data_IF_154339023006
#
_entry.id   IF_154339023006
#
_cell.length_a   1.000
_cell.length_b   1.000
_cell.length_c   1.000
_cell.angle_alpha   90.00
_cell.angle_beta   90.00
_cell.angle_gamma   90.00
#
_symmetry.space_group_name_H-M   'P 1'
#
loop_
_entity.id
_entity.type
_entity.pdbx_description
1 polymer ?
#
# COMPACT_ATOMS: atom_id res chain seq x y z
N UNK A 1 -0.68 -7.01 -39.54
CA UNK A 1 -1.87 -7.75 -39.56
C UNK A 1 -1.95 -8.60 -38.31
N UNK A 2 -2.39 -9.18 -37.19
CA UNK A 2 -2.41 -9.22 -35.76
C UNK A 2 -1.15 -10.98 -35.57
N UNK A 3 -0.79 -10.72 -34.47
CA UNK A 3 -0.99 -12.37 -33.87
C UNK A 3 -1.05 -11.21 -32.15
N UNK A 4 -1.78 -10.79 -31.79
CA UNK A 4 -2.43 -10.46 -29.72
C UNK A 4 -1.90 -12.03 -30.03
N UNK A 5 -1.18 -12.17 -28.85
CA UNK A 5 -0.78 -13.24 -28.45
C UNK A 5 -1.28 -12.77 -26.68
N UNK A 6 -2.55 -13.36 -26.51
CA UNK A 6 -3.07 -13.53 -25.28
C UNK A 6 -2.40 -13.62 -23.34
N UNK A 7 -2.36 -12.31 -23.58
CA UNK A 7 -1.69 -11.54 -22.01
C UNK A 7 -2.84 -12.68 -20.73
N UNK A 8 -4.33 -12.96 -20.92
CA UNK A 8 -4.75 -14.10 -20.11
C UNK A 8 -3.94 -15.33 -19.92
N UNK A 9 -2.35 -15.79 -20.65
CA UNK A 9 -2.04 -16.73 -20.07
C UNK A 9 -1.05 -16.75 -19.05
N UNK A 10 -0.73 -15.39 -18.30
CA UNK A 10 0.11 -15.52 -17.57
C UNK A 10 -0.30 -14.87 -15.73
N UNK A 11 -1.60 -14.91 -16.30
CA UNK A 11 -2.67 -14.49 -15.04
C UNK A 11 -2.63 -16.27 -14.42
N UNK A 12 -2.33 -16.94 -14.97
CA UNK A 12 -2.58 -18.58 -14.55
C UNK A 12 -1.85 -19.00 -13.80
N UNK A 13 -0.65 -18.44 -13.60
CA UNK A 13 0.90 -19.07 -12.90
C UNK A 13 1.28 -18.67 -11.49
N UNK A 14 0.50 -16.88 -11.15
CA UNK A 14 0.71 -16.74 -9.91
C UNK A 14 -0.78 -17.13 -9.18
N UNK A 15 -2.18 -17.44 -9.55
CA UNK A 15 -3.29 -18.28 -9.37
C UNK A 15 -3.33 -19.49 -8.70
N UNK A 16 -2.15 -20.16 -9.17
CA UNK A 16 -2.13 -21.67 -9.21
C UNK A 16 -1.64 -22.20 -8.11
N UNK A 17 -0.54 -20.91 -7.32
CA UNK A 17 0.15 -21.57 -6.51
C UNK A 17 -0.09 -21.60 -5.01
N UNK A 18 -2.11 -21.44 -4.78
CA UNK A 18 -3.18 -21.39 -3.82
C UNK A 18 -3.46 -22.10 -3.65
N UNK A 19 -3.49 -23.62 -4.89
CA UNK A 19 -4.03 -24.80 -4.54
C UNK A 19 -2.99 -26.31 -4.50
N UNK A 20 -2.99 -26.65 -3.66
CA UNK A 20 -2.85 -27.94 -3.55
C UNK A 20 -1.43 -27.75 -2.50
N UNK A 21 -0.82 -27.62 -1.79
CA UNK A 21 0.01 -28.49 -0.84
C UNK A 21 -0.65 -28.58 0.38
N UNK A 22 -1.24 -29.73 0.77
CA UNK A 22 -1.08 -30.96 2.24
C UNK A 22 0.14 -30.58 2.62
N UNK A 23 0.87 -29.38 3.47
CA UNK A 23 1.66 -29.42 3.80
C UNK A 23 1.29 -30.10 5.53
N UNK A 24 1.73 -30.92 6.33
CA UNK A 24 1.22 -31.12 7.41
C UNK A 24 1.93 -29.89 8.33
N UNK A 25 1.35 -28.83 8.76
CA UNK A 25 1.98 -28.29 9.67
C UNK A 25 1.31 -26.51 9.89
N UNK A 26 0.39 -26.26 8.70
CA UNK A 26 -0.64 -25.53 8.82
C UNK A 26 -1.44 -25.27 10.31
N UNK A 27 -0.62 -24.58 11.24
CA UNK A 27 -1.33 -23.85 12.53
C UNK A 27 -1.72 -22.49 12.02
N UNK A 28 -3.12 -22.74 11.84
CA UNK A 28 -3.99 -21.71 11.68
C UNK A 28 -3.41 -20.02 11.87
N UNK A 29 -3.20 -19.16 10.11
CA UNK A 29 -2.86 -18.54 10.15
C UNK A 29 -4.33 -17.59 10.70
N UNK A 30 -4.22 -17.07 12.08
CA UNK A 30 -5.38 -16.40 12.55
C UNK A 30 -5.78 -15.29 12.03
N UNK A 31 -7.16 -15.19 11.23
CA UNK A 31 -7.51 -14.52 10.59
C UNK A 31 -7.47 -12.71 11.23
N UNK A 32 -7.26 -12.04 10.18
CA UNK A 32 -7.46 -10.54 10.57
C UNK A 32 -8.67 -9.90 11.36
N UNK A 33 -8.92 -9.27 12.41
CA UNK A 33 -10.16 -8.59 12.32
C UNK A 33 -10.09 -7.58 11.45
N UNK A 34 -11.42 -6.31 11.03
CA UNK A 34 -11.48 -5.23 10.44
C UNK A 34 -10.40 -4.22 11.18
N UNK A 35 -10.35 -4.11 12.27
CA UNK A 35 -9.23 -3.32 12.98
C UNK A 35 -8.11 -3.55 12.71
N UNK A 36 -7.40 -4.73 12.59
CA UNK A 36 -6.24 -5.74 12.21
C UNK A 36 -5.98 -4.63 10.82
N UNK A 37 -6.95 -5.18 9.82
CA UNK A 37 -6.96 -4.80 7.99
C UNK A 37 -6.56 -3.60 8.37
N UNK A 38 -7.89 -3.06 8.87
CA UNK A 38 -7.45 -1.38 9.04
C UNK A 38 -5.99 -0.83 9.42
N UNK A 39 -5.14 -1.32 10.24
CA UNK A 39 -4.01 -0.75 10.30
C UNK A 39 -2.95 -1.49 9.41
N UNK A 40 -2.84 -2.49 9.01
CA UNK A 40 -2.20 -3.11 8.00
C UNK A 40 -2.33 -2.57 6.77
N UNK A 41 -3.38 -2.02 6.15
CA UNK A 41 -3.61 -0.82 5.37
C UNK A 41 -2.76 0.10 5.02
N UNK A 42 -3.47 1.27 5.90
CA UNK A 42 -2.86 2.19 6.49
C UNK A 42 -1.43 2.47 6.18
N UNK A 43 -0.78 1.27 7.07
CA UNK A 43 0.69 1.14 7.14
C UNK A 43 1.13 1.19 5.21
N UNK A 44 0.34 0.33 4.52
CA UNK A 44 1.35 -0.40 3.40
C UNK A 44 0.88 1.15 2.94
N UNK A 45 -0.39 1.82 2.26
CA UNK A 45 -0.60 3.29 1.97
C UNK A 45 0.15 4.39 2.16
N UNK A 46 0.88 4.09 3.22
CA UNK A 46 1.60 6.02 4.02
C UNK A 46 3.07 4.95 3.48
N UNK A 47 3.13 4.17 3.17
CA UNK A 47 4.51 3.52 2.84
C UNK A 47 4.75 3.85 1.34
N UNK A 48 3.43 3.99 0.49
CA UNK A 48 3.22 4.15 -0.87
C UNK A 48 3.60 5.57 -1.34
N UNK A 49 3.16 6.57 -0.61
CA UNK A 49 3.40 8.00 -0.67
C UNK A 49 4.71 8.33 -0.56
N UNK A 50 5.68 7.54 -0.39
CA UNK A 50 7.70 7.86 -0.29
C UNK A 50 7.93 7.68 -2.02
N UNK A 51 7.39 6.39 -2.43
CA UNK A 51 7.50 6.26 -4.08
C UNK A 51 7.21 6.95 -4.93
N UNK A 52 5.80 7.31 -4.75
CA UNK A 52 5.03 8.72 -5.46
C UNK A 52 5.57 9.81 -5.45
N UNK A 53 5.72 10.22 -4.26
CA UNK A 53 6.44 11.71 -4.11
C UNK A 53 7.82 11.51 -5.01
N UNK A 54 8.65 10.46 -4.60
CA UNK A 54 10.29 10.28 -5.28
C UNK A 54 9.93 10.42 -6.79
N UNK A 55 9.03 9.66 -7.32
CA UNK A 55 8.51 9.34 -8.82
C UNK A 55 8.12 11.22 -9.88
N UNK A 56 7.79 12.04 -8.77
CA UNK A 56 6.69 12.88 -9.17
C UNK A 56 8.17 14.30 -9.00
N UNK A 57 8.70 14.28 -7.84
CA UNK A 57 10.04 15.02 -8.11
C UNK A 57 11.50 14.85 -8.84
N UNK A 58 11.29 13.39 -9.12
CA UNK A 58 12.51 12.89 -10.56
C UNK A 58 12.08 13.32 -12.05
N UNK A 59 10.83 12.90 -11.86
CA UNK A 59 10.51 12.85 -13.33
C UNK A 59 9.70 14.54 -14.17
N UNK A 60 9.37 15.40 -13.04
CA UNK A 60 8.71 16.59 -12.97
C UNK A 60 9.60 17.38 -11.76
N UNK A 61 10.74 18.02 -12.42
CA UNK A 61 11.57 18.90 -11.46
C UNK A 61 10.46 20.32 -11.40
N UNK A 62 9.50 20.75 -12.21
CA UNK A 62 8.89 21.91 -11.83
C UNK A 62 7.85 21.73 -10.29
N UNK A 63 7.57 20.65 -9.96
CA UNK A 63 6.95 20.27 -9.02
C UNK A 63 7.92 19.62 -7.75
N UNK A 64 9.00 19.80 -7.78
CA UNK A 64 10.02 19.17 -6.73
C UNK A 64 9.86 19.46 -5.51
N UNK A 65 10.28 21.28 -5.59
CA UNK A 65 9.95 21.50 -4.28
C UNK A 65 8.74 20.92 -3.31
N UNK A 66 7.43 21.53 -4.03
CA UNK A 66 5.90 21.67 -3.58
C UNK A 66 5.69 20.02 -3.00
N UNK A 67 6.74 18.94 -4.29
CA UNK A 67 6.20 17.72 -3.42
C UNK A 67 7.15 17.64 -2.13
N UNK A 68 8.07 17.75 -2.22
CA UNK A 68 9.17 17.93 -0.97
C UNK A 68 8.27 18.21 0.47
N UNK A 69 7.78 19.37 -0.16
CA UNK A 69 7.12 20.32 0.82
C UNK A 69 5.69 19.80 1.57
N UNK A 70 4.94 19.26 0.94
CA UNK A 70 3.72 18.36 0.90
C UNK A 70 4.22 17.02 1.95
N UNK A 71 5.08 17.18 1.51
CA UNK A 71 5.28 15.45 1.73
C UNK A 71 5.90 15.63 3.16
N UNK A 72 6.70 16.11 3.88
CA UNK A 72 7.27 16.53 4.88
C UNK A 72 6.48 17.15 5.20
N UNK A 73 5.39 17.81 5.60
CA UNK A 73 4.21 18.37 5.99
C UNK A 73 3.00 17.26 6.72
N UNK A 74 2.93 16.48 5.69
CA UNK A 74 2.39 15.06 6.15
C UNK A 74 2.97 13.92 6.89
N UNK A 75 3.80 14.09 7.06
CA UNK A 75 4.73 13.17 7.92
C UNK A 75 4.95 13.81 9.03
N UNK A 76 5.01 15.30 9.37
CA UNK A 76 5.09 16.04 10.74
C UNK A 76 3.67 15.58 11.32
N UNK A 77 2.71 16.17 10.54
CA UNK A 77 1.45 16.00 10.90
C UNK A 77 0.69 14.51 11.33
N UNK A 78 0.90 13.60 10.63
CA UNK A 78 0.51 12.66 10.74
C UNK A 78 1.75 10.95 11.73
N UNK A 79 2.84 11.76 12.06
CA UNK A 79 3.83 11.36 12.59
C UNK A 79 3.45 9.76 13.72
N UNK A 80 2.68 10.60 14.26
CA UNK A 80 2.56 9.36 15.78
C UNK A 80 1.47 8.26 15.22
N UNK A 81 0.30 8.73 14.33
CA UNK A 81 -0.90 8.00 13.79
C UNK A 81 0.50 6.81 12.52
N UNK A 82 1.49 6.77 12.00
CA UNK A 82 1.81 6.25 11.21
C UNK A 82 2.85 5.22 11.81
N UNK A 83 3.82 5.99 13.00
CA UNK A 83 4.38 5.09 14.22
C UNK A 83 3.42 3.98 14.39
N UNK A 84 2.39 4.47 15.20
CA UNK A 84 0.95 3.17 15.88
C UNK A 84 0.55 2.46 15.17
N UNK A 85 0.46 2.70 13.42
CA UNK A 85 -0.30 1.75 12.52
C UNK A 85 0.80 0.73 11.86
N UNK A 86 2.53 1.13 11.98
CA UNK A 86 3.32 0.53 11.87
C UNK A 86 3.50 -0.56 13.28
N UNK A 87 3.53 -0.43 14.36
CA UNK A 87 3.67 -1.10 14.92
C UNK A 87 2.64 -2.27 15.56
N UNK A 88 1.77 -1.79 14.93
CA UNK A 88 0.72 -2.76 15.14
C UNK A 88 0.26 -3.69 14.48
N UNK A 89 0.92 -3.02 12.88
CA UNK A 89 0.59 -4.13 11.62
C UNK A 89 2.41 -5.13 12.04
N UNK A 90 3.73 -4.35 12.43
CA UNK A 90 4.74 -5.55 13.35
C UNK A 90 3.82 -6.46 13.75
N UNK A 91 3.59 -6.04 15.09
CA UNK A 91 2.57 -7.08 16.44
C UNK A 91 1.65 -7.61 15.78
N UNK A 92 0.81 -7.38 14.25
CA UNK A 92 -0.05 -8.28 13.78
C UNK A 92 0.73 -9.46 12.63
N UNK A 93 1.68 -8.70 12.39
CA UNK A 93 2.58 -9.95 11.15
C UNK A 93 3.20 -11.36 12.59
N UNK A 94 3.86 -10.29 13.16
CA UNK A 94 4.61 -11.53 14.56
C UNK A 94 3.25 -12.54 15.04
N UNK A 95 2.43 -11.98 15.56
CA UNK A 95 1.42 -12.96 15.71
C UNK A 95 0.88 -13.94 14.58
N UNK A 96 0.39 -13.78 13.67
CA UNK A 96 0.28 -14.37 12.28
C UNK A 96 1.77 -15.65 11.78
N UNK A 97 2.45 -15.16 11.21
CA UNK A 97 3.83 -15.48 10.84
C UNK A 97 4.44 -15.95 11.91
N UNK A 98 4.20 -15.44 12.70
CA UNK A 98 5.78 -16.49 14.05
C UNK A 98 7.01 -15.84 13.90
N UNK A 99 7.90 -16.63 13.23
CA UNK A 99 9.22 -16.53 13.23
C UNK A 99 9.49 -16.14 11.36
N UNK A 100 8.40 -16.09 10.43
CA UNK A 100 8.44 -15.90 8.72
C UNK A 100 7.84 -14.46 9.18
N UNK A 101 7.18 -13.72 10.04
CA UNK A 101 6.70 -12.08 10.36
C UNK A 101 8.08 -11.34 9.18
N UNK A 102 9.22 -11.07 9.39
CA UNK A 102 9.81 -10.05 8.09
C UNK A 102 10.03 -10.29 6.94
N UNK A 103 9.49 -11.43 6.28
CA UNK A 103 9.64 -12.03 5.06
C UNK A 103 8.15 -12.05 4.27
N UNK A 104 6.93 -11.96 4.86
CA UNK A 104 6.07 -11.39 4.91
C UNK A 104 5.25 -10.59 4.90
N UNK A 105 6.08 -9.73 5.61
CA UNK A 105 5.94 -8.10 6.01
C UNK A 105 6.77 -7.54 4.26
N UNK A 106 7.85 -7.49 4.19
CA UNK A 106 8.74 -7.62 3.41
C UNK A 106 7.54 -7.50 1.65
N UNK A 107 7.66 -9.01 1.80
CA UNK A 107 6.95 -9.31 0.22
C UNK A 107 5.51 -8.20 -0.03
N UNK A 108 4.24 -8.45 1.31
CA UNK A 108 3.56 -7.56 1.38
C UNK A 108 3.56 -6.23 0.72
N UNK A 109 4.91 -5.76 1.48
CA UNK A 109 4.90 -4.20 0.87
C UNK A 109 5.68 -4.54 -0.64
N UNK A 110 6.05 -4.91 -0.71
CA UNK A 110 6.78 -5.30 -2.02
C UNK A 110 5.71 -5.39 -3.15
N UNK A 111 4.94 -6.26 -2.61
CA UNK A 111 3.52 -6.49 -3.73
C UNK A 111 2.65 -4.82 -3.59
N UNK A 112 2.41 -4.32 -2.64
CA UNK A 112 1.70 -2.96 -2.43
C UNK A 112 2.30 -2.07 -3.28
N UNK A 113 3.71 -1.77 -3.37
CA UNK A 113 4.48 -0.82 -4.13
C UNK A 113 4.87 -1.27 -5.11
N UNK A 114 4.82 -2.19 -5.15
CA UNK A 114 5.79 -2.64 -6.88
C UNK A 114 4.60 -2.19 -7.87
N UNK A 115 3.56 -2.16 -8.61
CA UNK A 115 2.81 -1.77 -9.54
C UNK A 115 3.18 -0.18 -9.09
N UNK A 116 3.19 0.77 -8.59
CA UNK A 116 3.47 2.41 -8.29
C UNK A 116 5.12 2.72 -8.83
N UNK A 117 6.11 1.41 -8.55
CA UNK A 117 8.05 2.03 -8.84
C UNK A 117 7.52 1.19 -10.82
N UNK A 118 6.99 0.34 -11.16
CA UNK A 118 7.05 -0.04 -12.50
C UNK A 118 5.76 0.69 -13.21
N UNK A 119 4.88 1.58 -12.95
CA UNK A 119 4.51 2.07 -13.66
C UNK A 119 4.69 3.36 -13.20
N UNK A 120 6.42 3.88 -12.93
CA UNK A 120 7.22 4.91 -12.30
C UNK A 120 6.88 6.23 -13.92
N UNK A 121 7.27 5.12 -15.04
CA UNK A 121 7.40 6.29 -16.17
C UNK A 121 6.51 6.69 -16.98
N UNK A 122 4.96 6.83 -15.88
CA UNK A 122 3.41 6.90 -16.51
C UNK A 122 2.63 8.52 -15.70
N UNK A 123 3.59 8.62 -14.82
CA UNK A 123 3.03 9.79 -14.13
C UNK A 123 3.30 11.17 -15.05
N UNK A 124 1.99 11.79 -15.18
CA UNK A 124 2.32 13.30 -16.04
C UNK A 124 2.20 14.07 -14.90
N UNK A 125 2.87 15.21 -15.30
CA UNK A 125 2.74 16.54 -14.29
C UNK A 125 1.48 16.62 -13.33
N UNK A 126 0.41 16.75 -14.58
CA UNK A 126 -1.07 16.58 -13.57
C UNK A 126 -1.48 15.83 -12.73
N UNK A 127 -0.97 14.59 -13.14
CA UNK A 127 -1.14 13.51 -12.12
C UNK A 127 -0.28 13.66 -10.57
N UNK A 128 1.12 14.21 -11.14
CA UNK A 128 1.72 14.53 -9.67
C UNK A 128 1.48 15.73 -9.12
N UNK A 129 0.82 16.95 -9.57
CA UNK A 129 0.19 17.79 -9.04
C UNK A 129 -1.26 17.27 -8.40
N UNK A 130 -1.78 16.57 -8.86
CA UNK A 130 -3.14 15.85 -8.20
C UNK A 130 -3.39 15.19 -6.72
N UNK A 131 -1.79 14.20 -6.80
CA UNK A 131 -1.44 13.53 -5.69
C UNK A 131 -0.62 14.82 -4.77
N UNK A 132 0.19 15.54 -5.03
CA UNK A 132 0.74 16.69 -4.03
C UNK A 132 -0.69 17.09 -3.36
N UNK A 133 -1.26 17.87 -4.11
CA UNK A 133 -2.37 18.42 -3.48
C UNK A 133 -3.53 17.85 -2.53
N UNK A 134 -3.79 16.86 -3.27
CA UNK A 134 -4.26 15.08 -2.12
C UNK A 134 -3.90 15.35 -0.95
N UNK A 135 -2.21 15.31 -0.76
CA UNK A 135 -1.54 15.43 0.43
C UNK A 135 -1.49 16.29 1.66
N UNK A 136 -1.87 17.84 0.67
CA UNK A 136 -1.62 18.82 1.59
C UNK A 136 -3.22 19.11 1.89
N UNK A 137 -4.18 18.64 1.30
CA UNK A 137 -5.35 18.60 1.52
C UNK A 137 -5.89 17.56 3.13
N UNK A 138 -4.98 16.27 2.97
CA UNK A 138 -4.87 15.55 4.35
C UNK A 138 -4.51 16.07 5.23
N UNK A 139 -3.25 16.45 4.88
CA UNK A 139 -2.81 17.84 6.21
C UNK A 139 -3.74 18.58 6.94
N UNK A 140 -4.80 19.18 6.14
CA UNK A 140 -5.48 20.22 6.19
C UNK A 140 -6.45 19.74 7.32
N UNK A 141 -6.94 18.73 6.80
CA UNK A 141 -8.27 18.01 7.95
C UNK A 141 -7.97 17.31 9.23
N UNK A 142 -6.97 17.43 9.59
CA UNK A 142 -5.93 17.09 11.21
C UNK A 142 -7.05 15.79 11.53
N UNK A 143 -7.34 14.98 10.56
CA UNK A 143 -8.22 13.26 10.89
C UNK A 143 -7.97 12.32 10.30
N UNK A 144 -6.64 11.87 10.36
CA UNK A 144 -5.88 11.01 9.94
C UNK A 144 -6.87 9.42 9.84
N UNK A 145 -7.44 9.37 10.14
CA UNK A 145 -8.24 7.98 10.55
C UNK A 145 -9.37 8.15 9.65
N UNK A 146 -10.24 9.66 9.80
CA UNK A 146 -11.48 9.71 9.00
C UNK A 146 -10.93 10.05 7.19
N UNK A 147 -9.73 10.72 7.35
CA UNK A 147 -8.88 10.76 5.93
C UNK A 147 -8.80 9.29 4.89
N UNK A 148 -8.42 8.69 5.97
CA UNK A 148 -7.84 7.23 5.34
C UNK A 148 -9.63 6.36 5.12
N UNK A 149 -10.24 6.71 5.71
CA UNK A 149 -11.77 6.00 5.35
C UNK A 149 -12.75 6.63 4.45
N UNK A 150 -12.09 7.59 3.52
CA UNK A 150 -12.87 8.70 2.71
C UNK A 150 -12.20 8.92 1.23
N UNK A 151 -12.99 9.16 0.37
CA UNK A 151 -12.58 9.55 -1.02
C UNK A 151 -11.87 8.57 -1.68
N UNK A 152 -10.65 9.38 -2.46
CA UNK A 152 -9.63 8.75 -3.27
C UNK A 152 -8.61 7.75 -2.06
N UNK A 153 -8.40 8.40 -1.02
CA UNK A 153 -7.88 7.94 0.45
C UNK A 153 -8.32 5.67 0.50
N UNK A 154 -9.66 6.24 1.00
CA UNK A 154 -10.54 5.24 0.62
C UNK A 154 -10.49 4.01 -0.49
N UNK A 155 -10.54 3.96 -1.88
CA UNK A 155 -10.26 3.64 -2.92
C UNK A 155 -8.94 2.91 -2.98
N UNK A 156 -7.68 3.77 -2.55
CA UNK A 156 -6.50 2.84 -2.36
C UNK A 156 -6.33 1.83 -1.42
N UNK A 157 -7.02 2.79 -0.41
CA UNK A 157 -7.29 1.30 1.17
C UNK A 157 -8.27 0.42 -0.02
N UNK A 158 -8.97 0.37 -0.35
CA UNK A 158 -9.77 -0.79 -0.79
C UNK A 158 -9.08 -1.88 -1.62
N UNK A 159 -8.11 -1.17 -2.80
CA UNK A 159 -7.58 -1.57 -3.47
C UNK A 159 -6.16 -2.28 -2.75
N UNK A 160 -5.52 -1.96 -1.73
CA UNK A 160 -4.57 -2.29 -1.13
C UNK A 160 -5.68 -3.56 0.07
N UNK A 161 -6.25 -3.70 0.31
CA UNK A 161 -7.24 -4.53 1.22
C UNK A 161 -7.10 -5.75 0.84
N UNK A 162 -7.81 -5.97 -0.65
CA UNK A 162 -7.70 -6.92 -1.30
C UNK A 162 -6.32 -7.86 -1.70
N UNK A 163 -5.36 -6.62 -1.14
CA UNK A 163 -4.24 -7.88 -1.12
C UNK A 163 -3.84 -8.30 0.24
N UNK A 164 -4.56 -8.10 1.27
CA UNK A 164 -3.89 -8.30 2.81
C UNK A 164 -5.21 -9.64 3.06
N UNK A 165 -4.65 -11.15 3.61
CA UNK A 165 -5.56 -11.75 3.79
C UNK A 165 -6.54 -11.51 5.01
N UNK A 166 -7.96 -11.32 4.27
CA UNK A 166 -9.17 -11.03 5.01
C UNK A 166 -10.13 -12.58 5.11
N UNK A 167 -10.15 -13.35 6.25
CA UNK A 167 -11.37 -14.75 6.17
C UNK A 167 -12.23 -14.58 6.13
N UNK A 168 -12.81 -12.75 5.58
CA UNK A 168 -14.17 -12.86 5.68
C UNK A 168 -15.30 -13.33 7.36
N UNK A 169 -16.55 -12.91 6.99
CA UNK A 169 -17.35 -13.85 7.87
C UNK A 169 -17.55 -15.49 7.20
#
# INVERSE_FOLDING_TARGET
MAARTNIMAIMAALGAALGMVLLPGSGSAGCLSDADLSSVTRSVFTKSLGPVMRICSTNHPEVEERAIDATREFFLAYRSDMRHNRLKTTDIFRRVFKDDWQENLAALLDEATGPILRRAGVYSAGQCGTEIQRIEDMVERRDYSAIMSTGAARKMFEFEREHIPDCGK
#
